data_IF_301236197783
#
_entry.id   IF_301236197783
#
_cell.length_a   1.000
_cell.length_b   1.000
_cell.length_c   1.000
_cell.angle_alpha   90.00
_cell.angle_beta   90.00
_cell.angle_gamma   90.00
#
_symmetry.space_group_name_H-M   'P 1'
#
loop_
_entity.id
_entity.type
_entity.pdbx_description
1 polymer ?
#
# COMPACT_ATOMS: atom_id res chain seq x y z
N UNK A 1 0.34 -28.96 37.42
CA UNK A 1 0.68 -30.19 36.54
C UNK A 1 -0.62 -30.30 35.22
N UNK A 2 0.79 -29.29 33.85
CA UNK A 2 -0.27 -29.23 32.78
C UNK A 2 -0.81 -29.97 31.96
N UNK A 3 -1.49 -30.03 31.58
CA UNK A 3 -2.30 -30.56 30.22
C UNK A 3 -1.83 -30.70 29.28
N UNK A 4 -0.96 -31.64 28.71
CA UNK A 4 -0.40 -31.78 27.37
C UNK A 4 -1.23 -32.31 26.53
N UNK A 5 -2.58 -31.06 25.55
CA UNK A 5 -3.23 -31.61 24.69
C UNK A 5 -2.57 -33.17 24.05
N UNK A 6 -3.02 -34.04 23.59
CA UNK A 6 -2.35 -35.42 23.03
C UNK A 6 -2.52 -35.04 20.83
N UNK A 7 -1.99 -35.81 20.76
CA UNK A 7 -1.57 -35.28 19.10
C UNK A 7 -2.79 -35.54 18.57
N UNK A 8 -3.35 -36.61 18.62
CA UNK A 8 -5.21 -37.06 18.40
C UNK A 8 -5.88 -36.23 18.55
N UNK A 9 -5.59 -35.09 19.91
CA UNK A 9 -7.23 -34.04 20.15
C UNK A 9 -6.23 -32.59 19.41
N UNK A 10 -5.55 -32.86 18.86
CA UNK A 10 -4.67 -31.92 17.75
C UNK A 10 -5.01 -32.17 16.69
N UNK A 11 -5.25 -33.32 15.89
CA UNK A 11 -5.38 -33.47 14.71
C UNK A 11 -7.29 -33.18 14.36
N UNK A 12 -7.46 -33.76 15.77
CA UNK A 12 -9.38 -33.68 15.49
C UNK A 12 -9.65 -32.16 15.98
N UNK A 13 -9.08 -31.55 16.36
CA UNK A 13 -9.30 -29.80 16.25
C UNK A 13 -8.94 -29.20 15.12
N UNK A 14 -7.49 -29.64 14.42
CA UNK A 14 -7.63 -29.38 13.07
C UNK A 14 -8.52 -30.00 12.11
N UNK A 15 -9.11 -31.14 11.83
CA UNK A 15 -9.77 -31.84 10.81
C UNK A 15 -11.30 -30.96 10.98
N UNK A 16 -11.94 -30.74 12.38
CA UNK A 16 -13.30 -29.93 12.47
C UNK A 16 -12.91 -28.52 12.26
N UNK A 17 -12.09 -27.76 12.21
CA UNK A 17 -11.99 -26.82 11.74
C UNK A 17 -12.11 -26.82 9.88
N UNK A 18 -11.66 -27.72 9.36
CA UNK A 18 -12.13 -27.89 8.20
C UNK A 18 -13.43 -28.08 7.44
N UNK A 19 -14.22 -28.66 8.14
CA UNK A 19 -15.39 -29.47 7.85
C UNK A 19 -16.48 -28.42 8.03
N UNK A 20 -16.15 -27.45 8.95
CA UNK A 20 -17.17 -26.10 9.10
C UNK A 20 -17.60 -25.27 8.38
N UNK A 21 -16.62 -25.11 7.25
CA UNK A 21 -16.46 -23.83 6.58
C UNK A 21 -16.78 -24.86 5.00
N UNK A 22 -17.88 -24.05 4.61
CA UNK A 22 -18.53 -24.11 3.14
C UNK A 22 -17.71 -23.43 2.18
N UNK A 23 -16.21 -23.21 1.96
CA UNK A 23 -15.25 -23.02 1.60
C UNK A 23 -15.54 -23.05 -0.03
N UNK A 24 -15.84 -22.05 -0.84
CA UNK A 24 -16.38 -22.00 -2.22
C UNK A 24 -15.19 -21.18 -2.91
N UNK A 25 -14.12 -22.11 -3.48
CA UNK A 25 -13.01 -20.82 -4.34
C UNK A 25 -13.77 -19.63 -5.22
N UNK A 26 -13.98 -18.48 -4.58
CA UNK A 26 -14.23 -17.27 -5.95
C UNK A 26 -15.21 -16.54 -5.13
N UNK A 27 -16.19 -17.14 -4.03
CA UNK A 27 -16.61 -16.19 -3.49
C UNK A 27 -16.33 -16.50 -1.69
N UNK A 28 -16.05 -15.01 -0.76
CA UNK A 28 -15.46 -14.61 0.27
C UNK A 28 -16.65 -14.73 0.88
N UNK A 29 -16.68 -15.83 2.14
CA UNK A 29 -17.49 -15.67 3.17
C UNK A 29 -16.92 -15.86 4.35
N UNK A 30 -18.13 -14.93 5.10
CA UNK A 30 -17.65 -14.50 6.92
C UNK A 30 -16.98 -12.95 6.47
N UNK A 31 -16.29 -12.60 7.64
CA UNK A 31 -15.75 -11.31 7.61
C UNK A 31 -14.79 -10.45 6.01
N UNK A 32 -14.68 -11.87 5.29
CA UNK A 32 -14.05 -11.64 4.33
C UNK A 32 -15.28 -11.26 2.97
N UNK A 33 -17.05 -11.35 3.61
CA UNK A 33 -18.09 -11.46 2.19
C UNK A 33 -18.10 -10.49 1.46
N UNK A 34 -17.10 -9.64 1.17
CA UNK A 34 -16.56 -8.37 0.38
C UNK A 34 -17.31 -6.75 0.72
N UNK A 35 -16.43 -6.22 1.08
CA UNK A 35 -16.31 -4.97 1.16
C UNK A 35 -17.24 -4.41 -0.97
N UNK A 36 -18.46 -3.99 -0.94
CA UNK A 36 -19.38 -3.46 -1.52
C UNK A 36 -18.58 -2.08 -2.01
N UNK A 37 -17.50 -1.47 -3.10
CA UNK A 37 -17.09 -1.24 -3.03
C UNK A 37 -17.91 -0.28 -4.24
N UNK A 38 -19.36 -0.56 -5.00
CA UNK A 38 -19.56 0.50 -5.95
C UNK A 38 -20.78 0.74 -4.37
N UNK A 39 -21.39 -0.05 -3.22
CA UNK A 39 -21.94 0.65 -2.35
C UNK A 39 -21.34 1.52 -1.23
N UNK A 40 -19.86 1.32 -1.41
CA UNK A 40 -19.28 2.52 -0.68
C UNK A 40 -19.44 3.98 -1.23
N UNK A 41 -19.21 3.83 -2.78
CA UNK A 41 -19.10 5.03 -3.66
C UNK A 41 -20.56 5.88 -3.98
N UNK A 42 -21.54 5.27 -3.37
CA UNK A 42 -22.75 5.58 -3.64
C UNK A 42 -23.04 6.18 -2.19
N UNK A 43 -22.54 6.03 -1.10
CA UNK A 43 -23.03 6.05 0.04
C UNK A 43 -22.51 7.24 0.09
N UNK A 44 -23.80 8.51 1.32
CA UNK A 44 -23.20 9.76 1.29
C UNK A 44 -22.23 9.92 1.99
N UNK A 45 -21.95 9.07 3.48
CA UNK A 45 -21.22 8.78 4.64
C UNK A 45 -19.68 8.20 4.08
N UNK A 46 -19.33 7.76 3.13
CA UNK A 46 -18.11 7.05 2.54
C UNK A 46 -16.88 8.04 3.45
N UNK A 47 -16.81 9.55 3.55
CA UNK A 47 -16.14 9.59 4.06
C UNK A 47 -15.75 9.62 5.53
N UNK A 48 -17.14 9.22 5.88
CA UNK A 48 -16.41 8.79 7.49
C UNK A 48 -16.66 7.38 7.98
N UNK A 49 -17.03 6.36 7.03
CA UNK A 49 -16.96 5.27 7.17
C UNK A 49 -15.46 4.52 6.36
N UNK A 50 -15.38 5.08 5.33
CA UNK A 50 -14.06 4.23 4.50
C UNK A 50 -12.63 4.08 5.75
N UNK A 51 -12.76 5.17 6.42
CA UNK A 51 -11.18 5.33 7.21
C UNK A 51 -11.27 4.56 8.53
N UNK A 52 -12.43 3.94 8.54
CA UNK A 52 -12.91 3.32 9.97
C UNK A 52 -12.98 1.66 9.07
N UNK A 53 -12.97 1.09 8.01
CA UNK A 53 -13.10 -0.37 7.66
C UNK A 53 -11.33 -0.85 8.29
N UNK A 54 -12.08 -2.63 8.06
CA UNK A 54 -10.88 -3.12 8.29
C UNK A 54 -9.67 -3.11 7.02
N UNK A 55 -8.72 -2.73 7.40
CA UNK A 55 -7.88 -2.83 6.28
C UNK A 55 -7.69 -3.74 5.29
N UNK A 56 -7.37 -4.75 5.69
CA UNK A 56 -7.08 -6.05 4.61
C UNK A 56 -8.52 -6.54 3.71
N UNK A 57 -9.90 -6.50 4.73
CA UNK A 57 -11.01 -6.76 3.57
C UNK A 57 -10.78 -5.81 2.59
N UNK A 58 -10.80 -4.37 3.04
CA UNK A 58 -11.03 -2.75 2.30
C UNK A 58 -9.91 -2.89 1.08
N UNK A 59 -8.26 -3.50 1.37
CA UNK A 59 -7.79 -4.00 0.53
C UNK A 59 -8.07 -4.75 -0.56
N UNK A 60 -8.36 -5.85 -0.36
CA UNK A 60 -8.84 -7.03 -1.42
C UNK A 60 -10.18 -6.91 -2.20
N UNK A 61 -10.87 -5.79 -1.80
CA UNK A 61 -12.15 -5.43 -2.15
C UNK A 61 -11.85 -4.39 -3.24
N UNK A 62 -10.92 -3.42 -3.10
CA UNK A 62 -10.00 -2.40 -3.85
C UNK A 62 -9.40 -3.45 -4.93
N UNK A 63 -8.70 -4.33 -4.07
CA UNK A 63 -7.75 -5.22 -5.86
C UNK A 63 -8.60 -5.89 -6.42
N UNK A 64 -9.63 -6.82 -5.91
CA UNK A 64 -10.50 -7.32 -6.59
C UNK A 64 -11.25 -6.14 -7.83
N UNK A 65 -11.50 -5.05 -7.06
CA UNK A 65 -12.78 -4.03 -8.28
C UNK A 65 -11.65 -3.26 -9.08
N UNK A 66 -9.91 -3.26 -8.96
CA UNK A 66 -9.35 -2.52 -9.32
C UNK A 66 -8.82 -1.15 -8.49
N UNK A 67 -7.83 -0.50 -8.32
CA UNK A 67 -7.82 0.51 -7.94
C UNK A 67 -8.08 1.90 -8.70
N UNK A 68 -7.57 1.79 -9.69
CA UNK A 68 -8.03 2.71 -10.94
C UNK A 68 -9.26 3.15 -11.33
N UNK A 69 -10.36 1.80 -10.91
CA UNK A 69 -11.73 1.66 -11.28
C UNK A 69 -12.42 2.25 -9.65
N UNK A 70 -11.54 2.66 -8.81
CA UNK A 70 -12.00 3.40 -7.42
C UNK A 70 -11.47 4.85 -6.74
N UNK A 71 -11.33 5.43 -7.96
CA UNK A 71 -10.89 6.73 -7.79
C UNK A 71 -11.27 7.20 -6.31
N UNK A 72 -12.51 7.44 -6.58
CA UNK A 72 -13.90 8.07 -5.43
C UNK A 72 -13.43 7.97 -4.29
N UNK A 73 -12.93 6.56 -4.01
CA UNK A 73 -12.71 5.81 -2.47
C UNK A 73 -11.13 6.09 -2.09
N UNK A 74 -10.68 5.88 -2.73
CA UNK A 74 -8.98 6.45 -2.57
C UNK A 74 -8.58 7.49 -1.29
N UNK A 75 -9.26 9.13 -2.02
CA UNK A 75 -9.24 10.31 -1.21
C UNK A 75 -9.46 9.65 0.26
N UNK A 76 -10.52 8.97 0.81
CA UNK A 76 -11.31 8.41 2.14
C UNK A 76 -10.26 7.53 2.61
N UNK A 77 -9.22 7.59 2.13
CA UNK A 77 -8.63 6.15 2.90
C UNK A 77 -7.68 6.66 3.91
N UNK A 78 -7.86 6.22 5.26
CA UNK A 78 -6.90 6.45 6.17
C UNK A 78 -5.08 6.48 6.19
N UNK A 79 -4.50 6.84 6.85
CA UNK A 79 -2.51 7.00 6.35
C UNK A 79 -2.69 5.12 6.80
N UNK A 80 -3.06 4.86 7.69
CA UNK A 80 -2.59 3.76 8.48
C UNK A 80 -2.97 2.62 7.52
N UNK A 81 -4.09 2.81 6.35
CA UNK A 81 -4.83 1.46 5.60
C UNK A 81 -3.70 1.85 4.07
N UNK A 82 -3.15 2.99 3.51
CA UNK A 82 -2.45 3.85 2.73
C UNK A 82 -1.23 3.02 2.92
N UNK A 83 -0.50 2.89 4.05
CA UNK A 83 0.35 2.18 4.49
C UNK A 83 0.78 0.62 4.40
N UNK A 84 -0.74 0.29 4.99
CA UNK A 84 -0.81 -1.48 5.03
C UNK A 84 -0.75 -1.90 3.24
N UNK A 85 -1.57 -0.92 2.47
CA UNK A 85 -1.67 -1.23 1.31
C UNK A 85 -0.76 -1.26 0.25
N UNK A 86 0.16 -0.18 0.38
CA UNK A 86 1.96 0.17 -0.20
C UNK A 86 2.98 -1.53 0.75
N UNK A 87 2.61 -2.16 1.46
CA UNK A 87 2.86 -3.00 2.32
C UNK A 87 2.70 -4.61 1.64
N UNK A 88 1.57 -4.28 1.04
CA UNK A 88 0.62 -5.84 0.33
C UNK A 88 1.60 -5.70 -1.00
N UNK A 89 1.04 -4.45 -1.89
CA UNK A 89 1.61 -4.63 -3.12
C UNK A 89 2.98 -4.10 -3.70
N UNK A 90 3.97 -3.92 -2.62
CA UNK A 90 5.59 -3.30 -3.41
C UNK A 90 6.49 -4.60 -3.20
N UNK A 91 6.09 -5.17 -1.98
CA UNK A 91 7.21 -6.40 -1.54
C UNK A 91 6.81 -8.27 -2.85
N UNK A 92 7.96 -8.46 -2.92
CA UNK A 92 7.86 -9.94 -3.92
C UNK A 92 9.07 -10.64 -3.16
N UNK A 93 8.43 -11.42 -2.13
CA UNK A 93 8.98 -12.08 -1.29
C UNK A 93 9.67 -11.30 -0.15
N UNK A 94 10.77 -11.65 -0.20
CA UNK A 94 11.93 -10.36 0.78
C UNK A 94 12.15 -9.49 -0.41
N UNK A 95 11.94 -8.90 -1.33
CA UNK A 95 12.53 -7.88 -2.37
C UNK A 95 11.12 -6.86 -2.51
N UNK A 96 11.96 -5.79 -2.02
CA UNK A 96 11.28 -4.66 -2.37
C UNK A 96 11.14 -3.97 -4.01
N UNK A 97 9.81 -3.68 -4.53
CA UNK A 97 10.36 -3.20 -6.01
C UNK A 97 9.38 -2.21 -6.29
N UNK A 98 10.08 -1.20 -6.39
CA UNK A 98 10.06 0.25 -6.90
C UNK A 98 9.03 0.34 -7.66
N UNK A 99 9.33 -0.18 -8.94
CA UNK A 99 7.92 -0.68 -9.98
C UNK A 99 6.70 -0.97 -9.63
N UNK A 100 6.62 -1.76 -8.58
CA UNK A 100 5.48 -2.01 -8.05
C UNK A 100 4.79 -0.63 -7.15
N UNK A 101 5.86 -0.32 -6.46
CA UNK A 101 5.53 0.99 -5.41
C UNK A 101 4.83 1.85 -6.73
N UNK A 102 5.60 2.19 -7.75
CA UNK A 102 4.95 3.44 -8.82
C UNK A 102 3.52 2.90 -9.13
N UNK A 103 3.10 1.48 -9.48
CA UNK A 103 1.90 1.08 -9.86
C UNK A 103 1.02 1.12 -8.69
N UNK A 104 1.35 1.24 -7.49
CA UNK A 104 0.19 1.20 -6.47
C UNK A 104 0.17 2.47 -6.36
N UNK A 105 0.67 3.99 -6.67
CA UNK A 105 0.89 4.98 -6.56
C UNK A 105 -0.28 5.39 -7.85
N UNK A 106 0.31 5.26 -8.89
CA UNK A 106 -0.41 5.71 -9.95
C UNK A 106 -1.81 6.50 -9.72
N UNK A 107 -3.03 5.35 -9.21
CA UNK A 107 -4.31 5.74 -9.58
C UNK A 107 -4.22 6.72 -8.33
N UNK A 108 -3.53 7.10 -7.42
CA UNK A 108 -3.50 8.66 -6.95
C UNK A 108 -3.14 9.82 -7.31
N UNK A 109 -2.18 9.68 -8.21
CA UNK A 109 -2.08 10.55 -9.34
C UNK A 109 -3.04 10.87 -9.85
N UNK A 110 -3.58 9.81 -10.81
CA UNK A 110 -5.13 10.07 -11.22
C UNK A 110 -5.95 11.02 -10.58
N UNK A 111 -5.61 10.74 -9.14
CA UNK A 111 -7.44 11.69 -8.50
C UNK A 111 -6.58 13.23 -8.51
N UNK A 112 -5.61 12.92 -8.21
CA UNK A 112 -4.73 14.69 -8.31
C UNK A 112 -3.10 14.78 -7.93
N UNK A 113 -2.49 15.49 -8.49
CA UNK A 113 -0.77 15.34 -7.96
C UNK A 113 -0.72 15.86 -6.25
N UNK A 114 -1.48 16.32 -6.06
CA UNK A 114 -1.66 16.50 -4.27
C UNK A 114 -1.65 15.11 -4.24
N UNK A 115 -3.21 14.71 -4.11
CA UNK A 115 -2.96 13.50 -3.39
C UNK A 115 -1.91 11.87 -3.20
N UNK A 116 -1.42 12.19 -4.82
CA UNK A 116 -0.37 11.73 -4.92
C UNK A 116 1.10 11.86 -4.00
N UNK A 117 1.28 13.30 -3.41
CA UNK A 117 2.40 13.81 -2.85
C UNK A 117 1.97 13.40 -1.40
N UNK A 118 0.61 13.90 -1.35
CA UNK A 118 0.28 13.43 0.25
C UNK A 118 0.71 11.92 1.07
N UNK A 119 0.03 10.83 -0.30
CA UNK A 119 -0.05 9.89 0.09
C UNK A 119 1.31 9.19 -0.24
N UNK A 120 2.32 9.78 -0.30
CA UNK A 120 3.96 9.58 -0.86
C UNK A 120 4.63 10.00 0.62
N UNK A 121 4.32 11.37 1.00
CA UNK A 121 4.83 11.11 2.30
C UNK A 121 4.53 10.83 3.26
N UNK A 122 2.97 10.02 3.48
CA UNK A 122 2.60 9.64 4.48
C UNK A 122 3.10 8.10 4.46
N UNK A 123 3.76 7.33 3.58
CA UNK A 123 4.60 6.06 3.82
C UNK A 123 5.90 6.40 4.89
N UNK A 124 6.71 5.38 5.69
CA UNK A 124 7.68 5.77 5.89
C UNK A 124 8.82 5.89 5.27
N UNK A 125 9.80 6.41 5.91
CA UNK A 125 11.01 7.02 5.10
C UNK A 125 11.84 6.16 4.30
N UNK A 126 11.58 4.94 4.72
CA UNK A 126 12.40 3.87 3.96
C UNK A 126 11.41 3.29 3.13
N UNK A 127 10.23 3.35 2.31
CA UNK A 127 9.49 3.25 1.28
C UNK A 127 9.43 4.08 0.25
N UNK A 128 9.99 5.47 1.16
CA UNK A 128 10.23 7.22 0.31
C UNK A 128 11.88 6.51 -0.31
N UNK A 129 12.42 6.40 0.22
CA UNK A 129 13.88 6.14 -0.65
C UNK A 129 14.22 5.10 -1.63
N UNK A 130 13.73 3.94 -0.78
CA UNK A 130 13.64 2.70 -1.94
C UNK A 130 13.12 3.03 -2.88
N UNK A 131 11.75 3.57 -2.91
CA UNK A 131 11.31 3.95 -4.20
C UNK A 131 12.04 4.70 -5.42
N UNK A 132 12.21 5.84 -4.46
CA UNK A 132 13.23 6.52 -5.94
C UNK A 132 14.84 6.26 -5.97
N UNK A 133 15.18 4.84 -5.09
CA UNK A 133 16.69 4.36 -5.23
C UNK A 133 16.93 4.41 -6.91
N UNK A 134 17.79 4.76 -7.36
CA UNK A 134 17.91 4.15 -8.88
C UNK A 134 17.51 5.11 -9.49
N UNK A 135 16.36 6.55 -9.30
CA UNK A 135 15.91 7.82 -10.05
C UNK A 135 16.86 8.93 -9.86
N UNK A 136 18.33 8.69 -8.66
CA UNK A 136 18.50 9.82 -8.18
C UNK A 136 20.09 9.19 -8.19
N UNK A 137 20.86 10.17 -8.76
CA UNK A 137 22.26 9.83 -8.12
C UNK A 137 22.51 11.34 -7.22
N UNK A 138 22.95 11.22 -5.99
CA UNK A 138 23.57 11.88 -5.10
C UNK A 138 25.22 12.58 -5.25
N UNK A 139 24.83 13.77 -5.91
CA UNK A 139 26.82 13.72 -5.63
C UNK A 139 26.56 14.76 -4.40
N UNK A 140 28.32 14.50 -3.75
CA UNK A 140 28.44 15.24 -3.37
C UNK A 140 28.93 16.96 -3.57
N UNK A 141 28.54 18.09 -2.84
CA UNK A 141 29.01 19.30 -3.63
C UNK A 141 30.12 19.77 -3.67
N UNK A 142 31.15 19.27 -3.35
CA UNK A 142 32.72 18.92 -3.42
C UNK A 142 33.25 18.57 -4.73
N UNK A 143 32.23 17.82 -4.69
CA UNK A 143 32.77 16.90 -6.38
C UNK A 143 31.88 17.20 -7.47
N UNK A 144 31.57 18.28 -7.96
CA UNK A 144 30.94 18.64 -8.94
C UNK A 144 31.45 18.13 -10.26
N UNK A 145 32.86 17.94 -10.29
CA UNK A 145 33.47 17.60 -11.59
C UNK A 145 33.22 16.25 -11.91
N UNK A 146 32.27 15.22 -11.18
CA UNK A 146 31.25 13.67 -11.27
C UNK A 146 30.19 14.26 -11.29
N UNK A 147 29.53 15.26 -11.76
CA UNK A 147 28.27 15.56 -12.59
C UNK A 147 28.50 15.02 -14.03
N UNK A 148 27.51 14.49 -14.23
CA UNK A 148 26.60 14.73 -15.63
C UNK A 148 27.43 15.98 -16.80
N UNK A 149 27.99 16.10 -17.64
CA UNK A 149 28.11 17.71 -18.46
C UNK A 149 26.80 17.98 -18.66
N UNK A 150 26.64 19.88 -18.89
CA UNK A 150 25.15 20.01 -18.58
C UNK A 150 24.68 20.18 -17.41
N UNK A 151 24.85 19.72 -15.98
CA UNK A 151 24.66 19.60 -15.02
C UNK A 151 25.29 20.74 -13.54
N UNK A 152 26.20 20.88 -14.07
CA UNK A 152 26.80 21.79 -13.56
C UNK A 152 26.52 23.12 -13.30
N UNK A 153 26.43 23.80 -14.21
CA UNK A 153 25.78 24.73 -14.80
C UNK A 153 24.20 24.93 -13.70
N UNK A 154 23.97 24.20 -13.65
CA UNK A 154 22.02 24.26 -13.42
C UNK A 154 22.55 23.72 -11.67
N UNK A 155 23.43 23.32 -11.16
CA UNK A 155 24.08 23.00 -9.61
C UNK A 155 24.00 24.29 -8.63
N UNK A 156 24.10 25.22 -9.41
CA UNK A 156 24.42 26.87 -8.60
C UNK A 156 23.55 27.69 -8.59
N UNK A 157 22.74 28.36 -7.31
CA UNK A 157 21.90 27.59 -6.31
C UNK A 157 20.80 27.14 -6.84
N UNK A 158 20.50 26.52 -5.98
CA UNK A 158 18.86 26.20 -5.53
C UNK A 158 18.41 27.17 -4.57
N UNK A 159 17.58 27.84 -4.47
CA UNK A 159 17.22 28.78 -3.96
C UNK A 159 17.01 28.48 -1.79
N UNK A 160 16.83 26.83 -1.83
CA UNK A 160 16.72 26.51 -0.73
C UNK A 160 17.34 25.38 -0.31
N UNK A 161 18.48 25.57 0.94
CA UNK A 161 19.19 24.67 1.42
C UNK A 161 18.51 24.04 2.62
N UNK A 162 17.12 23.57 2.33
CA UNK A 162 16.09 22.68 3.00
C UNK A 162 15.96 21.21 1.64
N UNK A 163 16.17 20.05 2.39
CA UNK A 163 15.73 19.01 1.37
C UNK A 163 14.27 18.87 2.29
N UNK A 164 13.45 18.40 1.21
CA UNK A 164 11.78 17.58 2.21
C UNK A 164 12.59 16.51 1.87
#
# INVERSE_FOLDING_TARGET
MEKRLSDLSLVQSYDAGHQSLSWLPGQPAGLLAGIDIQALIDNPDARDIVPNLPVQPLYYALKQRGFSDSLEILPFLSQEQVIHFADYETWDGDEFSPSRMFNFLRPFAAVSEEELYTRFTELDEEYQIASLEGLFIVHEVEHIHDLPIGVEDRVYPMPCNTVF
#
